data_IF_967732741158
#
_entry.id   IF_967732741158
#
_cell.length_a   1.000
_cell.length_b   1.000
_cell.length_c   1.000
_cell.angle_alpha   90.00
_cell.angle_beta   90.00
_cell.angle_gamma   90.00
#
_symmetry.space_group_name_H-M   'P 1'
#
loop_
_entity.id
_entity.type
_entity.pdbx_description
1 polymer ?
#
# COMPACT_ATOMS: atom_id res chain seq x y z
N UNK A 1 -17.91 -13.83 -12.79
CA UNK A 1 -16.55 -14.38 -12.60
C UNK A 1 -15.36 -12.87 -13.30
N UNK A 2 -14.64 -12.44 -11.66
CA UNK A 2 -13.91 -11.36 -12.38
C UNK A 2 -12.27 -11.74 -13.12
N UNK A 3 -11.82 -12.49 -13.85
CA UNK A 3 -10.35 -12.86 -14.42
C UNK A 3 -9.88 -12.16 -13.39
N UNK A 4 -9.58 -10.97 -12.76
CA UNK A 4 -8.49 -9.99 -12.38
C UNK A 4 -8.29 -10.50 -11.43
N UNK A 5 -9.05 -11.29 -10.19
CA UNK A 5 -8.84 -11.41 -8.94
C UNK A 5 -8.24 -12.98 -8.64
N UNK A 6 -8.59 -13.83 -10.03
CA UNK A 6 -8.31 -15.08 -10.56
C UNK A 6 -6.74 -14.85 -10.35
N UNK A 7 -6.07 -13.85 -11.12
CA UNK A 7 -5.00 -14.06 -11.57
C UNK A 7 -4.26 -13.36 -10.29
N UNK A 8 -4.36 -12.57 -9.38
CA UNK A 8 -4.26 -12.27 -8.19
C UNK A 8 -3.76 -13.72 -7.40
N UNK A 9 -5.15 -14.36 -7.32
CA UNK A 9 -5.15 -15.94 -6.53
C UNK A 9 -4.32 -16.61 -7.01
N UNK A 10 -3.81 -16.80 -8.22
CA UNK A 10 -2.74 -17.83 -8.81
C UNK A 10 -1.51 -17.44 -8.06
N UNK A 11 -0.95 -16.40 -8.03
CA UNK A 11 -0.16 -15.70 -7.23
C UNK A 11 -0.08 -15.61 -5.39
N UNK A 12 -1.02 -16.43 -5.03
CA UNK A 12 -1.63 -16.74 -3.44
C UNK A 12 -1.42 -15.25 -3.19
N UNK A 13 -1.96 -14.65 -3.29
CA UNK A 13 -2.28 -13.12 -3.40
C UNK A 13 -4.03 -12.74 -2.90
N UNK A 14 -4.45 -12.42 -2.13
CA UNK A 14 -6.24 -12.50 -1.05
C UNK A 14 -6.78 -13.59 -1.91
N UNK A 15 -6.49 -14.67 -1.42
CA UNK A 15 -6.99 -16.06 -1.98
C UNK A 15 -8.32 -15.86 -0.89
N UNK A 16 -8.25 -15.43 0.16
CA UNK A 16 -9.65 -16.32 1.29
C UNK A 16 -10.75 -14.75 0.74
N UNK A 17 -10.15 -13.72 0.20
CA UNK A 17 -10.91 -12.36 -0.53
C UNK A 17 -12.14 -12.98 -1.63
N UNK A 18 -10.88 -14.01 -2.71
CA UNK A 18 -11.42 -13.99 -3.52
C UNK A 18 -12.66 -14.91 -3.46
N UNK A 19 -13.02 -15.91 -2.79
CA UNK A 19 -14.16 -16.56 -2.32
C UNK A 19 -15.14 -15.97 -1.54
N UNK A 20 -15.05 -15.04 -0.96
CA UNK A 20 -15.69 -13.96 -0.29
C UNK A 20 -16.36 -13.00 -2.29
N UNK A 21 -15.61 -12.89 -2.41
CA UNK A 21 -15.93 -11.75 -3.65
C UNK A 21 -17.11 -12.92 -4.80
N UNK A 22 -16.59 -13.69 -4.86
CA UNK A 22 -17.73 -14.91 -5.73
C UNK A 22 -18.92 -15.14 -5.46
N UNK A 23 -19.58 -15.13 -3.98
CA UNK A 23 -20.34 -15.35 -3.31
C UNK A 23 -21.27 -14.04 -3.35
N UNK A 24 -21.85 -13.91 -4.49
CA UNK A 24 -23.02 -13.09 -4.85
C UNK A 24 -22.89 -11.64 -4.87
N UNK A 25 -21.01 -11.20 -4.94
CA UNK A 25 -21.03 -9.96 -4.46
C UNK A 25 -20.47 -9.09 -5.64
N UNK A 26 -20.31 -9.86 -6.83
CA UNK A 26 -19.63 -9.61 -8.02
C UNK A 26 -20.09 -8.42 -8.96
N UNK A 27 -21.19 -8.15 -8.29
CA UNK A 27 -22.28 -6.65 -9.12
C UNK A 27 -22.55 -5.61 -7.80
N UNK A 28 -22.13 -5.81 -6.77
CA UNK A 28 -22.05 -4.99 -5.42
C UNK A 28 -20.97 -3.87 -5.81
N UNK A 29 -21.01 -2.48 -5.87
CA UNK A 29 -20.16 -1.32 -6.27
C UNK A 29 -19.28 -1.76 -5.16
N UNK A 30 -19.29 -1.95 -3.56
CA UNK A 30 -17.86 -2.00 -2.63
C UNK A 30 -17.04 -2.96 -3.18
N UNK A 31 -17.18 -3.97 -3.86
CA UNK A 31 -16.54 -5.54 -4.39
C UNK A 31 -16.19 -4.87 -5.14
N UNK A 32 -16.89 -4.38 -6.22
CA UNK A 32 -15.88 -3.74 -7.45
C UNK A 32 -15.04 -3.09 -7.35
N UNK A 33 -15.27 -1.72 -6.22
CA UNK A 33 -13.86 -0.71 -6.23
C UNK A 33 -13.17 -1.49 -5.76
N UNK A 34 -13.57 -2.09 -4.62
CA UNK A 34 -12.14 -3.11 -3.66
C UNK A 34 -11.21 -3.87 -5.21
N UNK A 35 -12.01 -4.82 -5.17
CA UNK A 35 -11.21 -5.62 -6.75
C UNK A 35 -10.51 -5.05 -7.79
N UNK A 36 -11.05 -3.36 -7.91
CA UNK A 36 -10.50 -3.05 -8.89
C UNK A 36 -8.83 -1.98 -8.34
N UNK A 37 -9.04 -1.58 -6.73
CA UNK A 37 -8.24 -1.16 -6.58
C UNK A 37 -6.86 -2.23 -6.21
N UNK A 38 -7.39 -3.22 -5.80
CA UNK A 38 -6.05 -4.44 -5.94
C UNK A 38 -5.03 -4.91 -6.93
N UNK A 39 -6.01 -4.52 -8.20
CA UNK A 39 -5.08 -4.81 -9.55
C UNK A 39 -4.31 -3.75 -9.67
N UNK A 40 -5.01 -2.31 -9.47
CA UNK A 40 -4.05 -1.42 -9.84
C UNK A 40 -2.80 -1.51 -8.76
N UNK A 41 -2.75 -1.91 -7.74
CA UNK A 41 -1.48 -2.06 -6.63
C UNK A 41 -0.70 -2.98 -6.75
N UNK A 42 -1.16 -4.04 -7.11
CA UNK A 42 -0.41 -5.06 -8.07
C UNK A 42 0.53 -4.67 -9.31
N UNK A 43 -0.51 -4.21 -10.11
CA UNK A 43 0.40 -3.66 -10.77
C UNK A 43 0.63 -2.07 -11.15
N UNK A 44 1.20 -1.60 -10.53
CA UNK A 44 1.81 -0.21 -9.21
C UNK A 44 3.10 -1.12 -8.98
N UNK A 45 3.20 -1.86 -7.74
CA UNK A 45 4.30 -2.61 -7.44
C UNK A 45 5.11 -3.05 -8.44
N UNK A 46 4.77 -3.68 -9.18
CA UNK A 46 5.38 -4.56 -11.17
C UNK A 46 6.02 -3.15 -11.40
N UNK A 47 5.47 -2.55 -11.49
CA UNK A 47 5.68 -1.34 -12.74
C UNK A 47 6.91 -0.22 -11.75
N UNK A 48 6.65 -0.51 -10.02
CA UNK A 48 8.04 0.49 -9.05
C UNK A 48 9.38 -0.74 -9.72
N UNK A 49 9.15 -2.15 -9.68
CA UNK A 49 10.33 -2.64 -10.14
C UNK A 49 10.93 -2.49 -11.41
N UNK A 50 9.78 -2.71 -12.18
CA UNK A 50 10.63 -2.49 -14.02
C UNK A 50 11.23 -0.68 -13.84
N UNK A 51 10.48 0.36 -13.55
CA UNK A 51 11.44 1.65 -13.58
C UNK A 51 12.28 1.83 -12.42
N UNK A 52 12.76 0.86 -11.58
CA UNK A 52 13.54 1.23 -10.60
C UNK A 52 15.13 1.00 -11.78
N UNK A 53 14.50 -0.88 -12.34
CA UNK A 53 15.78 -1.24 -12.95
C UNK A 53 15.79 -0.45 -14.05
N UNK A 54 14.97 0.33 -15.02
CA UNK A 54 15.31 0.76 -15.92
C UNK A 54 15.72 2.45 -15.46
N UNK A 55 15.42 2.77 -14.40
CA UNK A 55 16.38 3.86 -13.69
C UNK A 55 18.10 4.20 -13.46
N UNK A 56 17.99 2.85 -12.86
CA UNK A 56 19.35 2.38 -12.73
C UNK A 56 20.61 2.51 -14.32
N UNK A 57 19.60 1.44 -15.15
CA UNK A 57 20.28 1.38 -16.67
C UNK A 57 20.11 2.94 -17.20
N UNK A 58 19.26 3.90 -17.33
CA UNK A 58 19.74 5.26 -17.67
C UNK A 58 20.91 5.63 -16.72
N UNK A 59 20.84 5.63 -15.57
CA UNK A 59 21.95 5.99 -14.66
C UNK A 59 23.60 5.45 -15.29
N UNK A 60 23.68 4.17 -15.75
CA UNK A 60 24.91 3.36 -15.94
C UNK A 60 25.06 4.39 -17.56
N UNK A 61 24.28 4.84 -18.27
CA UNK A 61 24.62 5.78 -19.06
C UNK A 61 25.31 7.06 -19.10
N UNK A 62 25.09 7.66 -17.94
CA UNK A 62 26.07 8.44 -17.14
C UNK A 62 27.11 8.83 -16.41
N UNK A 63 27.08 7.67 -16.12
CA UNK A 63 28.35 6.88 -14.60
C UNK A 63 29.65 7.32 -15.20
N UNK A 64 29.86 7.21 -16.48
CA UNK A 64 31.05 7.09 -17.15
C UNK A 64 31.34 9.10 -16.94
N UNK A 65 30.71 9.68 -17.06
CA UNK A 65 30.84 11.14 -17.60
C UNK A 65 31.09 11.34 -16.49
N UNK A 66 30.77 11.16 -15.13
CA UNK A 66 30.36 11.77 -13.66
C UNK A 66 31.75 12.21 -13.25
N UNK A 67 32.20 13.71 -13.12
CA UNK A 67 33.57 13.62 -12.64
C UNK A 67 33.01 13.76 -10.93
N UNK A 68 32.24 13.66 -10.27
CA UNK A 68 31.99 13.58 -8.60
C UNK A 68 32.06 12.86 -8.40
N UNK A 69 33.52 12.71 -7.42
CA UNK A 69 33.62 11.64 -6.02
C UNK A 69 32.60 11.29 -4.97
N UNK A 70 31.85 11.80 -5.28
CA UNK A 70 29.91 11.51 -4.26
C UNK A 70 29.55 10.01 -4.12
N UNK A 71 29.36 8.95 -3.70
CA UNK A 71 29.15 8.33 -3.78
C UNK A 71 27.25 8.57 -4.08
N UNK A 72 26.82 9.55 -2.85
CA UNK A 72 25.29 9.70 -2.86
C UNK A 72 25.30 10.76 -4.56
N UNK A 73 24.58 10.48 -5.41
CA UNK A 73 24.19 11.18 -6.83
C UNK A 73 22.77 11.91 -6.54
N UNK A 74 22.59 13.31 -6.64
CA UNK A 74 20.75 13.68 -7.09
C UNK A 74 20.68 13.39 -8.37
N UNK A 75 19.72 12.37 -8.76
CA UNK A 75 19.73 11.84 -10.48
C UNK A 75 18.02 12.06 -10.53
N UNK A 76 18.19 12.58 -11.74
CA UNK A 76 16.49 12.93 -12.18
C UNK A 76 16.01 12.21 -13.72
N UNK A 77 15.61 11.25 -13.47
CA UNK A 77 15.02 10.73 -14.75
C UNK A 77 13.56 10.47 -15.04
N UNK A 78 13.28 10.27 -16.66
CA UNK A 78 11.84 9.76 -16.52
C UNK A 78 11.35 8.74 -15.49
N UNK A 79 12.08 7.53 -15.88
CA UNK A 79 11.78 6.06 -14.95
C UNK A 79 11.65 6.39 -13.22
N UNK A 80 12.62 7.52 -12.75
CA UNK A 80 12.52 7.98 -11.69
C UNK A 80 11.23 8.78 -11.54
N UNK A 81 10.86 9.50 -12.28
CA UNK A 81 9.35 10.27 -12.09
C UNK A 81 8.31 9.04 -12.31
N UNK A 82 8.56 8.72 -13.00
CA UNK A 82 7.43 7.07 -13.30
C UNK A 82 7.09 5.81 -12.12
N UNK A 83 8.13 6.24 -11.05
CA UNK A 83 8.33 5.45 -9.78
C UNK A 83 7.75 6.68 -8.53
N UNK A 84 8.06 7.51 -9.10
CA UNK A 84 7.26 8.49 -7.58
C UNK A 84 5.71 8.64 -8.41
N UNK A 85 5.30 8.70 -9.40
CA UNK A 85 3.74 8.60 -9.89
C UNK A 85 3.52 6.84 -9.02
N UNK A 86 3.87 6.06 -9.44
CA UNK A 86 3.35 4.72 -9.17
C UNK A 86 3.35 4.32 -7.46
N UNK A 87 4.40 4.65 -6.89
CA UNK A 87 4.34 5.28 -5.23
C UNK A 87 3.03 5.97 -4.45
N UNK A 88 2.71 7.23 -5.46
CA UNK A 88 1.45 7.77 -5.26
C UNK A 88 0.10 6.89 -5.42
N UNK A 89 0.31 6.96 -6.34
CA UNK A 89 -0.85 5.62 -6.48
C UNK A 89 -1.09 4.19 -6.19
N UNK A 90 0.12 3.85 -5.60
CA UNK A 90 -0.15 2.76 -4.56
C UNK A 90 -0.86 3.52 -3.12
N UNK A 91 -0.16 4.51 -2.73
CA UNK A 91 -0.88 4.98 -1.76
C UNK A 91 -2.18 5.37 -1.51
N UNK A 92 -3.03 6.19 -2.51
CA UNK A 92 -4.17 6.51 -2.70
C UNK A 92 -4.76 5.13 -2.91
N UNK A 93 -4.68 4.05 -3.64
CA UNK A 93 -5.20 2.68 -3.82
C UNK A 93 -5.53 2.29 -2.26
N UNK A 94 -3.96 1.64 -1.39
CA UNK A 94 -4.03 1.99 -0.33
C UNK A 94 -5.14 2.11 0.74
N UNK A 95 -5.26 3.49 0.76
CA UNK A 95 -6.31 4.29 1.70
C UNK A 95 -7.86 4.07 0.77
N UNK A 96 -7.82 3.81 -0.39
CA UNK A 96 -9.23 3.20 -1.08
C UNK A 96 -9.67 1.99 -0.19
N UNK A 97 -8.42 0.79 -0.24
CA UNK A 97 -8.73 -0.25 0.30
C UNK A 97 -9.45 -0.54 1.36
N UNK A 98 -8.31 0.21 2.25
CA UNK A 98 -8.54 0.41 3.92
C UNK A 98 -10.14 0.89 4.26
N UNK A 99 -10.57 1.57 3.39
CA UNK A 99 -12.59 2.46 3.93
C UNK A 99 -12.87 1.63 3.22
N UNK A 100 -13.30 0.82 1.90
CA UNK A 100 -13.43 -0.12 1.05
C UNK A 100 -14.13 -1.34 2.10
N UNK A 101 -12.96 -2.12 2.74
CA UNK A 101 -12.62 -3.31 3.87
C UNK A 101 -14.26 -3.01 4.77
N UNK A 102 -14.21 -1.43 5.28
CA UNK A 102 -14.99 -1.35 6.30
C UNK A 102 -16.73 -1.58 5.46
N UNK A 103 -16.92 -0.67 4.78
CA UNK A 103 -18.07 -1.27 3.91
C UNK A 103 -18.37 -2.31 3.93
N UNK A 104 -17.57 -3.36 2.89
CA UNK A 104 -18.01 -4.59 2.42
C UNK A 104 -17.99 -5.31 4.44
N UNK A 105 -17.51 -5.43 5.11
CA UNK A 105 -17.12 -5.96 6.42
C UNK A 105 -18.80 -5.79 7.11
N UNK A 106 -18.62 -4.35 7.25
CA UNK A 106 -20.26 -3.63 7.68
C UNK A 106 -21.95 -4.37 6.90
N UNK A 107 -21.63 -4.32 5.50
CA UNK A 107 -22.38 -5.27 5.03
C UNK A 107 -22.67 -6.70 5.21
N UNK A 108 -21.63 -7.25 5.55
CA UNK A 108 -21.58 -8.61 5.81
C UNK A 108 -22.53 -9.17 7.39
N UNK A 109 -21.31 -7.87 8.36
CA UNK A 109 -22.19 -7.68 9.70
C UNK A 109 -23.63 -6.99 9.94
N UNK A 110 -24.16 -6.98 8.72
CA UNK A 110 -25.77 -6.21 9.29
C UNK A 110 -25.22 -4.81 9.63
N UNK A 111 -23.93 -4.24 9.92
CA UNK A 111 -23.63 -3.13 10.95
C UNK A 111 -22.99 -1.41 10.10
N UNK A 112 -23.54 -0.61 10.89
CA UNK A 112 -22.77 0.53 10.57
C UNK A 112 -22.08 1.24 10.75
N UNK A 113 -20.79 0.80 10.03
CA UNK A 113 -19.68 1.28 9.98
C UNK A 113 -19.29 2.58 9.70
N UNK A 114 -18.44 3.42 10.19
CA UNK A 114 -17.76 4.45 9.56
C UNK A 114 -17.38 4.60 8.44
N UNK A 115 -17.07 5.63 7.64
CA UNK A 115 -16.79 5.92 6.29
C UNK A 115 -15.26 5.76 5.74
N UNK A 116 -14.55 5.61 7.41
CA UNK A 116 -12.88 5.51 7.12
C UNK A 116 -12.41 4.92 8.55
N UNK A 117 -11.59 3.89 7.87
CA UNK A 117 -10.52 3.43 8.76
C UNK A 117 -10.06 4.50 10.19
N UNK A 118 -9.47 5.91 10.09
CA UNK A 118 -9.28 6.64 10.93
C UNK A 118 -10.20 6.90 11.46
N UNK A 119 -11.92 6.91 11.37
CA UNK A 119 -12.62 7.23 11.93
C UNK A 119 -13.43 6.07 13.08
N UNK A 120 -13.15 4.64 12.24
CA UNK A 120 -13.06 3.86 12.99
C UNK A 120 -12.67 3.71 14.31
N UNK A 121 -10.96 3.57 13.84
CA UNK A 121 -10.17 3.69 15.11
C UNK A 121 -10.70 4.25 16.28
N UNK A 122 -11.10 5.04 15.91
CA UNK A 122 -11.40 6.92 16.86
C UNK A 122 -12.50 6.62 17.66
N UNK A 123 -13.48 6.07 16.81
CA UNK A 123 -14.81 6.39 17.13
C UNK A 123 -15.81 5.15 18.15
N UNK A 124 -15.41 3.93 17.91
CA UNK A 124 -15.40 2.94 18.90
C UNK A 124 -15.59 2.36 19.98
N UNK A 125 -15.94 3.75 21.09
CA UNK A 125 -15.95 3.98 22.38
C UNK A 125 -17.15 3.45 22.69
N UNK A 126 -17.95 2.67 21.73
CA UNK A 126 -19.08 1.81 22.12
C UNK A 126 -19.01 0.15 21.41
N UNK A 127 -18.73 -0.52 22.26
CA UNK A 127 -18.21 -2.20 22.63
C UNK A 127 -19.00 -2.73 20.97
N UNK A 128 -17.42 -3.68 20.24
CA UNK A 128 -18.05 -4.90 19.45
C UNK A 128 -19.13 -5.54 20.31
N UNK A 129 -20.69 -5.66 19.67
CA UNK A 129 -21.62 -6.32 20.24
C UNK A 129 -21.59 -8.08 20.16
N UNK A 130 -21.07 -8.48 18.95
CA UNK A 130 -20.39 -10.14 19.07
C UNK A 130 -18.95 -10.24 19.04
N UNK A 131 -18.79 -11.76 18.98
CA UNK A 131 -17.39 -11.99 18.71
C UNK A 131 -16.86 -11.78 17.59
N UNK A 132 -17.75 -12.22 16.78
CA UNK A 132 -16.99 -12.13 15.59
C UNK A 132 -16.87 -10.42 15.07
N UNK A 133 -17.48 -9.46 15.47
CA UNK A 133 -16.99 -7.99 15.45
C UNK A 133 -15.92 -7.56 16.15
N UNK A 134 -15.58 -8.09 17.50
CA UNK A 134 -14.59 -8.21 18.23
C UNK A 134 -12.98 -8.62 17.70
N UNK A 135 -13.63 -9.82 16.93
CA UNK A 135 -12.43 -10.14 16.22
C UNK A 135 -11.88 -9.44 14.95
N UNK A 136 -12.78 -9.07 14.33
CA UNK A 136 -12.43 -8.30 12.95
C UNK A 136 -11.67 -6.86 13.63
N UNK A 137 -12.48 -6.25 14.88
CA UNK A 137 -12.34 -5.32 15.56
C UNK A 137 -10.62 -4.97 15.70
N UNK A 138 -10.38 -5.88 16.39
CA UNK A 138 -8.18 -6.20 17.00
C UNK A 138 -7.69 -6.71 15.48
N UNK A 139 -8.12 -6.88 14.55
CA UNK A 139 -7.23 -7.18 13.18
C UNK A 139 -7.24 -5.48 12.39
N UNK A 140 -8.76 -4.92 12.20
CA UNK A 140 -8.60 -3.32 12.24
C UNK A 140 -7.18 -2.64 13.05
N UNK A 141 -7.54 -2.80 14.20
CA UNK A 141 -6.40 -1.65 15.05
C UNK A 141 -5.40 -2.61 15.04
N UNK A 142 -5.33 -3.84 14.74
CA UNK A 142 -3.62 -4.14 15.14
C UNK A 142 -2.96 -3.33 13.55
N UNK A 143 -3.71 -4.26 12.17
CA UNK A 143 -3.39 -3.18 11.14
C UNK A 143 -3.08 -1.36 11.35
N UNK A 144 -4.11 -0.97 11.98
CA UNK A 144 -4.01 0.79 11.95
C UNK A 144 -2.52 0.97 12.53
N UNK A 145 -2.33 0.18 13.62
CA UNK A 145 -1.35 1.06 14.37
C UNK A 145 0.02 0.61 13.86
N UNK A 146 0.38 -0.46 13.52
CA UNK A 146 1.37 -0.72 12.71
C UNK A 146 1.65 -0.08 11.12
N UNK A 147 0.39 -0.43 10.38
CA UNK A 147 1.12 0.37 8.95
C UNK A 147 -0.02 1.46 8.62
N UNK A 148 -1.26 1.22 8.47
CA UNK A 148 -2.56 1.48 7.98
C UNK A 148 -2.70 3.29 8.57
N UNK A 149 -1.94 3.64 9.80
CA UNK A 149 -1.80 4.99 10.27
C UNK A 149 -0.54 5.78 8.99
N UNK A 150 0.40 5.35 8.95
CA UNK A 150 1.78 5.52 8.17
C UNK A 150 1.27 5.51 6.57
N UNK A 151 0.37 5.05 5.98
CA UNK A 151 0.18 4.70 4.67
C UNK A 151 -0.68 5.89 4.56
N UNK A 152 -1.94 6.80 5.45
CA UNK A 152 -3.01 8.03 5.39
C UNK A 152 -1.94 8.78 5.43
N UNK A 153 -0.92 8.85 6.24
CA UNK A 153 -0.12 9.92 6.91
C UNK A 153 0.91 10.38 5.70
N UNK A 154 1.08 9.44 5.05
CA UNK A 154 2.18 9.57 3.61
C UNK A 154 1.42 10.21 2.56
N UNK A 155 0.23 9.35 2.46
CA UNK A 155 -0.98 9.90 1.50
C UNK A 155 -1.02 11.09 1.51
N UNK A 156 -2.07 11.40 2.82
CA UNK A 156 -1.71 12.95 3.03
C UNK A 156 -1.11 13.88 2.46
N UNK A 157 0.30 13.58 2.73
CA UNK A 157 1.24 14.40 1.92
C UNK A 157 1.52 14.67 1.08
N UNK A 158 1.29 13.62 0.34
CA UNK A 158 1.54 13.22 -1.33
C UNK A 158 0.44 14.33 -2.11
N UNK A 159 -0.78 14.02 -1.33
CA UNK A 159 -1.82 14.39 -1.88
C UNK A 159 -2.09 15.72 -1.64
N UNK A 160 -1.50 16.46 -0.80
CA UNK A 160 -2.17 17.71 -0.09
C UNK A 160 -0.86 18.59 0.17
N UNK A 161 0.62 18.18 0.61
CA UNK A 161 1.28 18.68 0.85
C UNK A 161 2.75 19.10 -0.29
N UNK A 162 2.21 17.79 -1.10
CA UNK A 162 3.11 18.25 -2.62
C UNK A 162 4.52 17.82 -2.47
N UNK A 163 5.03 16.98 -1.53
CA UNK A 163 6.82 16.60 -1.46
C UNK A 163 7.12 15.55 -1.12
N UNK A 164 6.04 14.17 -1.20
CA UNK A 164 6.83 13.19 -1.01
C UNK A 164 8.25 12.21 -0.91
N UNK A 165 8.78 13.02 -2.24
CA UNK A 165 9.77 12.56 -2.85
C UNK A 165 10.89 13.36 -2.71
N UNK A 166 11.18 14.24 -1.64
CA UNK A 166 12.32 15.43 -2.01
C UNK A 166 13.71 15.22 -2.06
N UNK A 167 13.97 13.80 -1.11
CA UNK A 167 14.82 13.21 -1.06
C UNK A 167 15.17 11.84 -1.70
N UNK A 168 15.47 12.15 -2.98
CA UNK A 168 15.93 10.93 -4.12
C UNK A 168 17.05 10.68 -4.31
N UNK A 169 17.80 9.71 -4.07
CA UNK A 169 19.66 9.33 -4.59
C UNK A 169 19.66 8.13 -5.33
N UNK A 170 20.88 8.50 -6.22
CA UNK A 170 21.58 7.02 -6.02
C UNK A 170 22.96 6.91 -5.75
N UNK A 171 22.92 5.72 -4.67
CA UNK A 171 23.88 5.33 -3.92
C UNK A 171 24.70 4.31 -4.89
N UNK A 172 25.86 4.64 -4.77
CA UNK A 172 27.02 3.76 -4.96
C UNK A 172 27.51 3.28 -4.72
N UNK A 173 27.84 3.11 -3.33
CA UNK A 173 28.47 2.39 -2.33
C UNK A 173 28.15 0.67 -2.39
N UNK A 174 26.60 0.46 -2.76
CA UNK A 174 26.61 -0.87 -3.01
C UNK A 174 27.23 -1.03 -4.44
N UNK A 175 27.53 -2.26 -4.76
CA UNK A 175 27.61 -2.61 -5.85
C UNK A 175 26.56 -4.39 -6.29
N UNK A 176 25.60 -3.71 -7.30
CA UNK A 176 25.34 -2.77 -7.97
C UNK A 176 25.15 -1.68 -7.18
N UNK A 177 24.83 -0.31 -7.77
CA UNK A 177 24.75 1.40 -7.41
C UNK A 177 23.19 0.69 -7.37
N UNK A 178 22.54 1.57 -6.00
CA UNK A 178 20.59 1.78 -6.02
C UNK A 178 20.20 2.61 -5.64
N UNK A 179 18.96 2.73 -5.97
CA UNK A 179 18.17 3.55 -5.64
C UNK A 179 17.94 3.93 -4.50
N UNK A 180 18.30 4.81 -3.82
CA UNK A 180 17.28 5.30 -2.47
C UNK A 180 16.04 6.47 -2.41
N UNK A 181 15.39 6.01 -2.09
CA UNK A 181 13.83 7.28 -2.25
C UNK A 181 13.19 6.94 -0.55
N UNK A 182 14.09 8.17 -0.09
CA UNK A 182 13.54 8.17 1.63
C UNK A 182 12.61 9.27 1.82
N UNK A 183 11.43 8.13 2.85
CA UNK A 183 10.56 9.02 3.28
C UNK A 183 10.11 9.71 4.34
N UNK A 184 10.18 11.42 4.85
CA UNK A 184 10.07 11.86 6.33
C UNK A 184 9.56 10.87 7.53
N UNK A 185 10.59 10.96 7.97
CA UNK A 185 10.46 10.16 9.50
C UNK A 185 9.01 10.58 10.65
N UNK A 186 8.77 12.26 10.28
CA UNK A 186 7.57 12.75 11.33
C UNK A 186 6.55 12.94 9.82
N UNK A 187 6.06 12.40 9.12
CA UNK A 187 4.91 12.75 8.56
C UNK A 187 4.10 13.85 8.87
N UNK A 188 3.89 13.75 9.81
CA UNK A 188 2.37 13.88 10.53
C UNK A 188 3.15 15.76 11.10
N UNK A 189 4.09 16.19 10.51
CA UNK A 189 4.33 17.11 10.63
C UNK A 189 3.77 18.46 9.41
N UNK A 190 3.77 17.92 8.61
CA UNK A 190 2.70 18.50 7.46
C UNK A 190 3.40 19.57 6.66
N UNK A 191 4.27 19.90 7.04
CA UNK A 191 5.59 21.02 6.54
C UNK A 191 7.30 20.77 6.20
N UNK A 192 7.47 21.04 4.63
CA UNK A 192 8.24 19.98 4.23
C UNK A 192 10.20 20.44 5.06
N UNK A 193 9.89 22.14 5.55
CA UNK A 193 10.86 22.82 6.00
C UNK A 193 11.06 22.19 7.65
N UNK A 194 10.36 20.74 7.75
CA UNK A 194 10.48 20.12 9.16
C UNK A 194 10.91 18.85 9.24
N UNK A 195 10.96 18.23 7.75
CA UNK A 195 11.02 16.64 7.30
C UNK A 195 12.56 15.93 7.80
N UNK A 196 12.98 15.53 8.62
CA UNK A 196 13.69 14.60 8.36
C UNK A 196 13.84 13.51 8.15
N UNK A 197 15.05 13.15 7.81
CA UNK A 197 15.17 11.54 7.52
C UNK A 197 15.89 10.53 7.64
N UNK A 198 16.45 10.49 9.06
CA UNK A 198 17.50 10.36 9.91
C UNK A 198 17.05 8.15 10.06
N UNK A 199 15.92 7.98 9.92
CA UNK A 199 15.47 6.78 9.69
C UNK A 199 15.64 6.07 8.24
N UNK A 200 15.82 7.29 7.37
CA UNK A 200 16.23 6.44 5.70
C UNK A 200 15.11 5.46 5.26
N UNK A 201 13.52 5.83 5.43
CA UNK A 201 12.86 5.18 5.52
C UNK A 201 12.57 4.86 3.81
N UNK A 202 12.84 3.67 3.45
CA UNK A 202 12.80 3.19 1.89
C UNK A 202 11.43 3.53 1.32
N UNK A 203 10.95 4.04 0.32
CA UNK A 203 9.73 4.58 0.27
C UNK A 203 9.37 3.64 -0.70
N UNK A 204 9.75 2.85 -1.82
CA UNK A 204 9.59 1.25 -2.43
C UNK A 204 9.53 0.37 -1.35
N UNK A 205 10.30 0.11 -0.18
CA UNK A 205 9.94 -0.99 0.73
C UNK A 205 9.05 -0.76 1.70
N UNK A 206 8.96 0.45 1.39
CA UNK A 206 7.43 0.81 2.51
C UNK A 206 6.04 0.99 2.05
N UNK A 207 6.14 0.84 0.38
CA UNK A 207 4.88 0.37 -0.28
C UNK A 207 4.62 -0.76 -0.44
N UNK A 208 6.31 -1.75 -0.45
CA UNK A 208 5.87 -3.49 -0.82
C UNK A 208 5.18 -3.37 0.46
N UNK A 209 5.57 -3.53 1.87
CA UNK A 209 5.64 -3.73 3.34
C UNK A 209 3.98 -3.15 3.40
N UNK A 210 3.29 -2.35 2.94
CA UNK A 210 2.02 -1.85 3.23
C UNK A 210 1.17 -2.65 2.09
N UNK A 211 1.33 -2.99 1.65
CA UNK A 211 0.38 -4.37 0.53
C UNK A 211 0.20 -4.97 1.04
N UNK A 212 1.78 -6.15 1.74
CA UNK A 212 2.11 -6.85 2.56
C UNK A 212 0.86 -7.16 3.49
N UNK A 213 1.25 -6.10 4.13
CA UNK A 213 0.42 -5.72 5.68
C UNK A 213 -1.32 -5.38 4.74
N UNK A 214 -1.48 -4.58 4.29
CA UNK A 214 -2.84 -4.95 3.72
C UNK A 214 -3.68 -6.37 3.40
N UNK A 215 -2.67 -6.99 2.45
CA UNK A 215 -3.03 -8.54 1.97
C UNK A 215 -3.43 -9.61 3.31
N UNK A 216 -2.65 -9.03 4.15
CA UNK A 216 -2.69 -9.87 5.54
C UNK A 216 -4.02 -9.68 6.13
N UNK A 217 -4.40 -8.52 6.52
CA UNK A 217 -5.53 -7.71 7.24
C UNK A 217 -7.04 -8.32 6.14
N UNK A 218 -6.89 -8.50 4.83
CA UNK A 218 -8.09 -8.48 4.16
C UNK A 218 -7.89 -10.35 4.23
N UNK A 219 -7.23 -10.94 3.98
CA UNK A 219 -7.08 -12.43 4.43
C UNK A 219 -7.80 -12.93 6.05
N UNK A 220 -6.91 -12.17 7.03
CA UNK A 220 -7.31 -12.79 8.20
C UNK A 220 -8.80 -12.18 8.35
N UNK A 221 -9.40 -10.56 8.26
CA UNK A 221 -10.44 -10.44 8.38
C UNK A 221 -11.69 -11.51 6.90
N UNK A 222 -11.20 -11.98 5.82
CA UNK A 222 -11.74 -12.96 5.63
C UNK A 222 -12.22 -14.30 6.30
N UNK A 223 -11.13 -14.87 6.92
CA UNK A 223 -11.10 -15.99 7.28
C UNK A 223 -11.92 -15.51 8.69
N UNK A 224 -11.83 -14.82 9.11
CA UNK A 224 -12.96 -14.53 10.58
C UNK A 224 -14.55 -15.03 10.34
N UNK A 225 -14.45 -14.25 8.94
CA UNK A 225 -15.96 -14.13 8.52
C UNK A 225 -16.26 -15.39 7.98
N UNK A 226 -15.50 -16.62 8.13
CA UNK A 226 -15.27 -17.93 7.33
C UNK A 226 -15.61 -18.44 6.12
N UNK A 227 -14.65 -17.44 5.60
CA UNK A 227 -14.52 -17.91 3.99
C UNK A 227 -13.14 -18.26 4.03
N UNK A 228 -13.44 -19.58 3.00
CA UNK A 228 -11.86 -20.23 3.09
C UNK A 228 -11.10 -20.07 1.66
N UNK A 229 -9.46 -20.27 1.76
CA UNK A 229 -8.93 -19.78 0.30
C UNK A 229 -9.36 -20.53 -0.54
N UNK A 230 -9.87 -20.41 -1.65
CA UNK A 230 -10.37 -20.57 -2.90
C UNK A 230 -9.62 -21.76 -3.53
N UNK A 231 -8.01 -21.87 -2.88
CA UNK A 231 -6.92 -23.22 -3.44
C UNK A 231 -6.71 -23.72 -2.50
N UNK A 232 -6.89 -24.22 -0.93
CA UNK A 232 -6.17 -25.42 -0.26
C UNK A 232 -6.35 -26.62 -1.25
N UNK A 233 -6.64 -27.23 -2.31
CA UNK A 233 -6.57 -28.65 -2.69
C UNK A 233 -6.43 -28.29 -3.81
N UNK A 234 -5.21 -28.15 -4.03
CA UNK A 234 -4.19 -29.49 -5.25
C UNK A 234 -2.52 -29.34 -4.57
#
# INVERSE_FOLDING_TARGET
>A
MTFRLDLANRASLFKNYASWHEDNNTLDKSHITFTFSICYLINSIENIHKYKNECLQEFKLFEPELKSKSDEICFQSPSLFNIFTEISVSLAQLRIIQNTLLEIVGKKLKTSMPSSMNDYVKKIKNRPKSEAERIIYRLILNYWNNNGLKVKQYRDLDQHYGKLFHNSIINKKPSPANIELRLPDNPEAKNWNKFTYCKKIDAIAFTQESFEHLHELVNDTCKALGYKAERDST
#
